data_IF_026961307436
#
_entry.id   IF_026961307436
#
_cell.length_a   1.000
_cell.length_b   1.000
_cell.length_c   1.000
_cell.angle_alpha   90.00
_cell.angle_beta   90.00
_cell.angle_gamma   90.00
#
_symmetry.space_group_name_H-M   'P 1'
#
loop_
_entity.id
_entity.type
_entity.pdbx_description
1 polymer ?
#
# COMPACT_ATOMS: atom_id res chain seq x y z
N UNK A 1 -4.38 -2.56 -20.32
CA UNK A 1 -4.53 -3.81 -19.61
C UNK A 1 -5.41 -4.41 -20.22
N UNK A 2 -6.03 -6.19 -20.26
CA UNK A 2 -6.72 -7.27 -20.72
C UNK A 2 -8.05 -6.53 -19.73
N UNK A 3 -9.19 -6.75 -20.16
CA UNK A 3 -10.54 -7.02 -19.37
C UNK A 3 -10.37 -7.51 -17.86
N UNK A 4 -9.54 -8.86 -18.10
CA UNK A 4 -9.43 -9.73 -16.78
C UNK A 4 -8.66 -9.02 -15.79
N UNK A 5 -7.57 -7.87 -16.17
CA UNK A 5 -6.80 -7.54 -15.22
C UNK A 5 -7.43 -6.21 -14.67
N UNK A 6 -8.12 -5.89 -15.30
CA UNK A 6 -9.13 -4.32 -15.01
C UNK A 6 -10.06 -5.21 -14.15
N UNK A 7 -10.50 -6.01 -13.85
CA UNK A 7 -11.55 -6.31 -13.01
C UNK A 7 -10.66 -7.13 -12.15
N UNK A 8 -9.73 -7.59 -11.76
CA UNK A 8 -9.04 -8.27 -11.11
C UNK A 8 -8.24 -7.12 -10.14
N UNK A 9 -8.18 -5.86 -10.86
CA UNK A 9 -7.98 -4.58 -9.90
C UNK A 9 -8.47 -4.14 -9.33
N UNK A 10 -9.61 -4.32 -9.85
CA UNK A 10 -11.09 -3.37 -9.30
C UNK A 10 -11.00 -4.37 -7.69
N UNK A 11 -11.38 -5.71 -8.03
CA UNK A 11 -11.70 -6.59 -6.98
C UNK A 11 -10.86 -6.17 -5.65
N UNK A 12 -8.97 -6.63 -5.79
CA UNK A 12 -7.99 -6.21 -4.92
C UNK A 12 -8.28 -4.60 -4.45
N UNK A 13 -8.65 -3.90 -4.78
CA UNK A 13 -8.84 -2.30 -4.71
C UNK A 13 -9.63 -2.07 -3.49
N UNK A 14 -11.54 -3.11 -3.99
CA UNK A 14 -12.10 -3.04 -3.17
C UNK A 14 -11.55 -3.72 -1.91
N UNK A 15 -11.34 -4.85 -1.73
CA UNK A 15 -10.96 -5.67 -0.98
C UNK A 15 -9.70 -4.71 -0.12
N UNK A 16 -8.99 -4.76 -0.61
CA UNK A 16 -7.83 -4.14 0.40
C UNK A 16 -8.44 -2.53 0.90
N UNK A 17 -9.45 -1.73 0.18
CA UNK A 17 -9.71 -0.94 0.74
C UNK A 17 -10.94 -0.81 1.98
N UNK A 18 -11.63 -1.87 1.88
CA UNK A 18 -12.52 -2.37 2.84
C UNK A 18 -11.65 -2.85 4.49
N UNK A 19 -10.05 -3.55 3.82
CA UNK A 19 -9.88 -4.22 4.65
C UNK A 19 -8.70 -2.77 5.94
N UNK A 20 -8.58 -2.14 5.33
CA UNK A 20 -7.55 -0.94 5.59
C UNK A 20 -8.71 0.31 6.03
N UNK A 21 -9.92 0.32 5.23
CA UNK A 21 -10.73 1.67 6.32
C UNK A 21 -11.26 1.08 7.83
N UNK A 22 -11.32 0.03 8.59
CA UNK A 22 -11.42 0.03 9.68
C UNK A 22 -10.40 0.26 10.56
N UNK A 23 -9.26 -0.28 9.90
CA UNK A 23 -8.15 0.15 10.81
C UNK A 23 -7.31 1.06 10.93
N UNK A 24 -7.63 2.10 9.76
CA UNK A 24 -7.44 3.86 9.42
C UNK A 24 -8.30 4.37 10.63
N UNK A 25 -9.55 3.72 10.21
CA UNK A 25 -10.61 4.73 11.12
C UNK A 25 -10.39 4.91 12.79
N UNK A 26 -10.06 3.61 12.85
CA UNK A 26 -9.91 2.73 14.47
C UNK A 26 -8.32 4.09 14.74
N UNK A 27 -7.23 3.78 13.97
CA UNK A 27 -6.16 4.78 14.67
C UNK A 27 -6.33 6.27 14.47
N UNK A 28 -7.55 6.84 13.39
CA UNK A 28 -7.54 8.29 13.63
C UNK A 28 -8.38 8.91 14.53
N UNK A 29 -9.66 8.34 14.71
CA UNK A 29 -10.92 8.49 15.40
C UNK A 29 -11.51 7.73 16.63
N UNK A 30 -10.73 6.70 16.62
CA UNK A 30 -10.82 5.73 17.66
C UNK A 30 -9.64 6.35 19.16
N UNK A 31 -8.45 5.71 18.93
CA UNK A 31 -7.59 6.08 20.02
C UNK A 31 -6.96 7.55 19.50
N UNK A 32 -7.38 7.80 18.42
CA UNK A 32 -6.36 9.08 18.28
C UNK A 32 -5.29 9.09 17.11
N UNK A 33 -5.03 9.69 16.17
CA UNK A 33 -3.74 9.92 15.73
C UNK A 33 -2.36 10.20 16.24
N UNK A 34 -2.25 11.20 17.36
CA UNK A 34 -1.41 11.34 18.35
C UNK A 34 -1.20 10.25 19.50
N UNK A 35 -1.96 9.31 19.97
CA UNK A 35 -2.04 8.37 20.48
C UNK A 35 -1.01 7.29 19.75
N UNK A 36 -1.84 6.90 18.65
CA UNK A 36 -1.16 5.94 17.59
C UNK A 36 0.28 6.19 17.16
N UNK A 37 0.68 7.58 17.10
CA UNK A 37 2.03 8.28 16.70
C UNK A 37 3.24 8.00 18.13
N UNK A 38 2.51 8.53 19.33
CA UNK A 38 3.34 8.43 20.63
C UNK A 38 3.86 7.01 20.52
N UNK A 39 3.10 5.98 20.13
CA UNK A 39 3.89 4.38 20.32
C UNK A 39 4.77 4.25 19.53
N UNK A 40 5.22 4.95 18.14
CA UNK A 40 6.00 4.50 17.28
C UNK A 40 7.50 4.59 17.76
N UNK A 41 8.14 5.35 19.09
CA UNK A 41 9.50 5.42 19.39
C UNK A 41 9.89 3.82 20.43
N UNK A 42 8.64 3.23 20.64
CA UNK A 42 8.89 1.73 21.22
C UNK A 42 9.55 1.22 20.75
N UNK A 43 9.05 1.22 19.05
CA UNK A 43 9.52 0.06 18.07
C UNK A 43 10.70 1.23 16.78
N UNK A 44 11.14 2.24 17.83
CA UNK A 44 12.63 2.74 17.23
C UNK A 44 12.03 3.82 15.74
N UNK A 45 10.86 4.05 15.78
CA UNK A 45 10.35 4.96 14.95
C UNK A 45 10.18 6.05 14.99
N UNK A 46 10.47 7.04 14.60
CA UNK A 46 10.22 8.74 14.49
C UNK A 46 8.75 9.00 14.61
N UNK A 47 8.01 9.79 15.28
CA UNK A 47 6.62 9.95 15.63
C UNK A 47 5.55 10.25 14.70
N UNK A 48 6.48 11.14 13.99
CA UNK A 48 6.00 11.26 12.13
C UNK A 48 5.04 10.37 11.48
N UNK A 49 6.11 9.34 11.45
CA UNK A 49 5.49 7.78 11.04
C UNK A 49 4.38 7.29 11.23
N UNK A 50 3.86 7.81 12.55
CA UNK A 50 2.61 6.87 12.79
C UNK A 50 1.59 8.05 12.47
N UNK A 51 1.55 9.21 12.40
CA UNK A 51 0.57 10.21 11.85
C UNK A 51 0.58 9.98 10.44
N UNK A 52 1.45 9.56 9.44
CA UNK A 52 1.58 8.91 7.97
C UNK A 52 0.73 7.99 8.00
N UNK A 53 1.03 7.08 8.59
CA UNK A 53 0.17 5.85 8.83
C UNK A 53 -0.78 5.70 8.98
N UNK A 54 -1.20 6.53 10.07
CA UNK A 54 -2.87 6.56 10.44
C UNK A 54 -3.51 7.52 9.53
N UNK A 55 -3.02 8.35 8.63
CA UNK A 55 -3.43 9.04 7.34
C UNK A 55 -3.80 8.41 6.25
N UNK A 56 -2.53 7.78 6.00
CA UNK A 56 -2.31 7.23 4.81
C UNK A 56 -3.54 5.86 4.53
N UNK A 57 -3.71 5.22 6.01
CA UNK A 57 -4.43 4.03 6.08
C UNK A 57 -5.84 4.59 5.72
N UNK A 58 -6.38 5.71 6.57
CA UNK A 58 -7.65 6.05 6.05
C UNK A 58 -7.62 6.66 4.93
N UNK A 59 -7.33 7.32 4.67
CA UNK A 59 -7.32 8.55 3.43
C UNK A 59 -7.46 7.78 2.26
N UNK A 60 -5.85 6.36 2.44
CA UNK A 60 -5.37 5.58 1.26
C UNK A 60 -6.85 4.70 0.87
N UNK A 61 -7.39 4.26 2.34
CA UNK A 61 -8.01 3.15 1.89
C UNK A 61 -9.12 3.43 1.42
N UNK A 62 -10.11 4.96 1.04
CA UNK A 62 -11.03 5.37 0.55
C UNK A 62 -10.64 5.60 -0.87
N UNK A 63 -9.43 6.30 -0.91
CA UNK A 63 -8.58 6.52 -2.29
C UNK A 63 -8.77 5.27 -3.10
N UNK A 64 -7.83 4.39 -2.50
CA UNK A 64 -8.28 3.09 -3.01
C UNK A 64 -9.36 2.18 -3.60
N UNK A 65 -10.27 2.34 -2.99
CA UNK A 65 -11.93 2.20 -3.29
C UNK A 65 -12.40 2.42 -4.54
N UNK A 66 -12.33 3.99 -4.52
CA UNK A 66 -12.62 4.92 -5.35
C UNK A 66 -11.40 4.81 -6.67
N UNK A 67 -10.13 4.24 -6.86
CA UNK A 67 -9.16 3.75 -7.74
C UNK A 67 -8.63 5.29 -8.37
N UNK A 68 -8.30 6.03 -6.47
CA UNK A 68 -7.80 7.79 -6.97
C UNK A 68 -6.39 7.60 -6.63
N UNK A 69 -5.44 7.91 -7.47
CA UNK A 69 -3.71 7.82 -7.32
C UNK A 69 -2.94 6.46 -6.93
N UNK A 70 -4.32 5.15 -7.60
CA UNK A 70 -3.79 4.26 -7.13
C UNK A 70 -2.61 3.79 -7.16
N UNK A 71 -1.62 3.86 -7.97
CA UNK A 71 -0.19 3.85 -7.78
C UNK A 71 0.65 4.53 -6.63
N UNK A 72 0.16 5.22 -6.66
CA UNK A 72 1.13 5.99 -5.69
C UNK A 72 0.84 5.69 -4.16
N UNK A 73 -0.96 5.80 -3.84
CA UNK A 73 -1.36 5.45 -3.10
C UNK A 73 -1.06 3.91 -1.79
N UNK A 74 -0.93 2.97 -3.28
CA UNK A 74 -0.74 1.51 -3.27
C UNK A 74 0.59 1.11 -2.66
N UNK A 75 1.10 1.90 -3.33
CA UNK A 75 2.94 2.17 -2.47
C UNK A 75 2.88 2.48 -1.34
N UNK A 76 2.40 3.65 -1.01
CA UNK A 76 2.81 4.27 0.29
C UNK A 76 2.14 3.50 1.31
N UNK A 77 0.61 2.65 1.17
CA UNK A 77 -0.08 1.65 1.84
C UNK A 77 1.05 0.25 2.30
N UNK A 78 1.97 -0.14 0.88
CA UNK A 78 2.82 -1.19 0.70
C UNK A 78 4.07 -0.45 2.05
N UNK A 79 4.36 0.29 1.86
CA UNK A 79 5.26 0.66 2.86
C UNK A 79 4.63 0.71 4.05
N UNK A 80 3.82 1.32 4.77
CA UNK A 80 3.52 1.28 6.00
C UNK A 80 3.06 -0.66 6.12
N UNK A 81 2.65 -0.85 5.51
CA UNK A 81 2.28 -2.81 5.65
C UNK A 81 3.39 -3.67 5.95
N UNK A 82 4.90 -2.89 4.98
CA UNK A 82 6.03 -3.40 5.16
C UNK A 82 6.47 -2.78 6.57
N UNK A 83 6.31 -2.23 7.07
CA UNK A 83 6.85 -1.22 8.70
C UNK A 83 6.02 -2.24 9.51
N UNK A 84 4.73 -2.24 9.28
CA UNK A 84 3.44 -2.84 10.25
C UNK A 84 4.09 -4.88 10.64
N UNK A 85 4.60 -5.29 9.32
CA UNK A 85 5.06 -6.43 9.37
C UNK A 85 6.01 -6.77 10.10
N UNK A 86 6.60 -6.25 9.41
CA UNK A 86 8.53 -6.47 9.82
C UNK A 86 9.11 -5.28 11.08
N UNK A 87 8.41 -4.70 11.20
CA UNK A 87 8.94 -3.59 12.20
C UNK A 87 8.17 -3.48 13.60
N UNK A 88 6.85 -3.93 13.47
CA UNK A 88 6.57 -3.88 14.91
C UNK A 88 5.95 -5.77 15.12
N UNK A 89 5.69 -6.23 13.80
CA UNK A 89 4.33 -7.66 14.40
C UNK A 89 5.51 -8.49 14.70
N UNK A 90 6.27 -8.64 14.11
CA UNK A 90 7.34 -10.35 13.75
C UNK A 90 7.99 -9.57 15.27
N UNK A 91 8.58 -8.73 15.67
CA UNK A 91 9.77 -8.91 17.19
C UNK A 91 8.34 -9.12 17.91
N UNK A 92 7.26 -8.44 18.06
CA UNK A 92 6.14 -9.32 18.82
C UNK A 92 5.42 -10.72 19.08
N UNK A 93 5.89 -11.08 17.79
CA UNK A 93 5.37 -12.76 17.53
C UNK A 93 6.65 -13.67 18.00
N UNK A 94 8.01 -12.85 17.80
CA UNK A 94 8.99 -13.82 17.91
C UNK A 94 9.11 -14.03 19.53
N UNK A 95 8.89 -12.88 19.97
CA UNK A 95 8.60 -12.73 21.87
C UNK A 95 7.25 -13.68 21.97
N UNK A 96 6.54 -13.51 21.74
CA UNK A 96 5.43 -14.38 22.31
C UNK A 96 5.30 -15.50 21.79
N UNK A 97 6.33 -16.47 20.91
CA UNK A 97 6.04 -17.37 20.63
C UNK A 97 6.63 -18.63 21.92
N UNK A 98 5.19 -19.28 22.41
CA UNK A 98 5.35 -20.07 23.47
C UNK A 98 6.17 -21.34 22.89
N UNK A 99 6.76 -21.99 24.13
CA UNK A 99 7.69 -22.75 24.24
C UNK A 99 6.89 -24.48 23.68
N UNK A 100 7.52 -25.25 22.74
CA UNK A 100 6.53 -25.95 22.26
C UNK A 100 6.09 -25.55 21.20
N UNK A 101 5.33 -24.81 20.64
CA UNK A 101 5.20 -24.18 19.79
C UNK A 101 5.79 -24.21 18.33
N UNK A 102 5.47 -24.71 16.99
CA UNK A 102 6.48 -24.41 16.18
C UNK A 102 6.82 -23.26 15.57
N UNK A 103 7.58 -22.55 16.23
CA UNK A 103 7.98 -20.65 15.99
C UNK A 103 7.65 -20.23 14.66
N UNK A 104 7.87 -21.13 13.25
CA UNK A 104 7.02 -20.80 12.30
C UNK A 104 5.71 -20.45 11.68
N UNK A 105 4.86 -20.90 12.51
CA UNK A 105 3.59 -21.03 13.02
C UNK A 105 2.91 -19.43 13.48
N UNK A 106 3.59 -19.83 15.06
CA UNK A 106 3.50 -18.46 15.47
C UNK A 106 3.79 -17.30 15.08
N UNK A 107 4.96 -17.17 14.20
CA UNK A 107 5.43 -15.92 13.33
C UNK A 107 4.38 -15.41 12.09
N UNK A 108 4.37 -16.44 11.78
CA UNK A 108 3.18 -16.48 10.13
C UNK A 108 1.92 -16.16 11.16
N UNK A 109 1.26 -16.13 12.01
CA UNK A 109 -0.02 -16.12 12.34
C UNK A 109 0.33 -14.66 13.18
N UNK A 110 1.21 -14.18 13.35
CA UNK A 110 1.68 -12.69 14.38
C UNK A 110 1.52 -11.66 13.18
N UNK A 111 2.03 -12.43 12.19
CA UNK A 111 2.24 -11.36 10.47
C UNK A 111 1.01 -11.36 9.53
N UNK A 112 0.53 -12.46 9.85
CA UNK A 112 -0.19 -12.31 7.99
C UNK A 112 -1.18 -11.72 7.86
N UNK A 113 -1.56 -11.17 8.41
CA UNK A 113 -2.55 -9.90 8.11
C UNK A 113 -1.60 -8.98 7.13
N UNK A 114 -0.62 -8.27 8.01
CA UNK A 114 0.15 -7.08 7.44
C UNK A 114 0.53 -7.30 6.24
N UNK A 115 1.48 -8.61 6.31
CA UNK A 115 2.17 -9.22 5.00
C UNK A 115 1.39 -9.66 3.69
N UNK A 116 0.04 -10.00 4.30
CA UNK A 116 -1.07 -10.04 2.76
C UNK A 116 -1.56 -8.79 2.40
N UNK A 117 -1.95 -7.80 3.29
CA UNK A 117 -1.85 -7.12 3.13
C UNK A 117 -0.91 -6.04 1.87
N UNK A 118 0.61 -5.93 2.14
CA UNK A 118 1.87 -5.92 1.50
C UNK A 118 1.78 -6.35 0.07
N UNK A 119 1.27 -7.76 0.22
CA UNK A 119 1.36 -7.89 -0.83
C UNK A 119 0.49 -7.83 -1.71
N UNK A 120 -0.68 -7.26 -1.57
CA UNK A 120 -2.13 -6.96 -2.35
C UNK A 120 -1.45 -5.44 -2.99
N UNK A 121 -1.25 -4.71 -1.78
CA UNK A 121 -1.15 -3.73 -2.72
C UNK A 121 -0.15 -3.22 -3.20
N UNK A 122 1.50 -3.99 -3.30
CA UNK A 122 2.53 -4.15 -3.78
C UNK A 122 2.15 -4.84 -5.10
N UNK A 123 1.06 -5.91 -5.22
CA UNK A 123 0.63 -6.09 -6.42
C UNK A 123 -0.23 -5.28 -7.33
N UNK A 124 -0.92 -4.23 -6.75
CA UNK A 124 -1.14 -2.73 -6.96
C UNK A 124 -0.97 -1.56 -7.63
N UNK A 125 0.30 -1.68 -6.71
CA UNK A 125 1.19 -0.96 -7.26
C UNK A 125 1.80 -0.77 -8.85
N UNK A 126 2.28 -2.53 -9.18
CA UNK A 126 2.33 -2.81 -10.24
C UNK A 126 1.32 -2.84 -11.39
N UNK A 127 0.07 -3.42 -11.08
CA UNK A 127 -1.35 -3.42 -12.04
C UNK A 127 -1.49 -2.31 -12.37
N UNK A 128 -1.62 -1.45 -11.56
CA UNK A 128 -1.99 0.31 -11.45
C UNK A 128 -3.74 -0.13 -11.52
N UNK A 129 -4.85 1.26 -11.71
CA UNK A 129 -6.03 1.72 -11.52
C UNK A 129 -6.83 0.54 -12.02
N UNK A 130 -6.57 -0.06 -13.27
CA UNK A 130 -7.45 -0.36 -14.38
C UNK A 130 -9.06 0.22 -14.91
N UNK A 131 -9.31 0.32 -15.80
CA UNK A 131 -10.07 0.79 -16.46
C UNK A 131 -11.22 1.35 -15.67
N UNK A 132 -11.80 0.30 -14.57
CA UNK A 132 -13.17 0.85 -13.35
C UNK A 132 -12.37 1.59 -12.16
N UNK A 133 -11.76 2.81 -12.75
CA UNK A 133 -11.29 3.89 -11.52
C UNK A 133 -11.43 4.95 -11.88
N UNK A 134 -11.23 5.66 -11.06
CA UNK A 134 -11.49 7.67 -11.33
C UNK A 134 -9.59 8.17 -12.15
N UNK A 135 -8.91 7.26 -11.72
CA UNK A 135 -7.93 7.57 -12.63
C UNK A 135 -7.96 7.23 -13.87
N UNK A 136 -8.52 6.09 -14.47
CA UNK A 136 -9.06 6.21 -15.62
C UNK A 136 -10.08 7.24 -16.18
N UNK A 137 -10.77 7.33 -15.62
CA UNK A 137 -11.97 8.66 -16.02
C UNK A 137 -11.68 9.59 -15.93
N UNK A 138 -10.24 10.59 -15.20
CA UNK A 138 -9.60 11.46 -14.80
C UNK A 138 -8.65 11.71 -15.97
N UNK A 139 -8.09 10.34 -16.65
CA UNK A 139 -7.11 10.27 -17.38
C UNK A 139 -5.40 10.43 -17.01
N UNK A 140 -5.43 10.78 -15.53
CA UNK A 140 -4.38 10.61 -14.63
C UNK A 140 -3.20 9.87 -14.95
N UNK A 141 -3.59 8.23 -14.94
CA UNK A 141 -2.56 7.19 -15.49
C UNK A 141 -1.38 7.69 -16.82
N UNK A 142 -2.17 8.14 -18.28
CA UNK A 142 -1.65 8.81 -18.94
C UNK A 142 -0.53 9.40 -18.52
N UNK A 143 -1.63 10.32 -18.11
CA UNK A 143 -0.16 11.93 -17.45
C UNK A 143 0.88 11.58 -16.51
N UNK A 144 0.99 10.81 -15.87
CA UNK A 144 2.02 9.95 -15.35
C UNK A 144 2.64 8.30 -15.92
N UNK A 145 2.07 8.18 -16.63
CA UNK A 145 3.22 7.67 -17.86
C UNK A 145 3.62 8.02 -18.52
N UNK A 146 3.26 8.88 -19.03
CA UNK A 146 3.86 10.39 -20.28
C UNK A 146 5.61 10.84 -19.19
N UNK A 147 4.70 11.49 -18.42
CA UNK A 147 5.96 11.88 -17.37
C UNK A 147 7.54 11.09 -16.98
N UNK A 148 7.14 10.18 -17.21
CA UNK A 148 8.06 9.01 -17.29
C UNK A 148 8.73 8.27 -17.99
N UNK A 149 8.08 8.41 -19.26
CA UNK A 149 8.60 8.24 -20.90
C UNK A 149 10.23 8.71 -21.04
N UNK A 150 11.00 8.45 -21.50
CA UNK A 150 12.16 9.51 -22.04
C UNK A 150 11.72 9.58 -23.13
N UNK A 151 12.18 10.90 -23.09
CA UNK A 151 12.44 11.52 -25.02
C UNK A 151 12.51 10.94 -25.87
N UNK A 152 12.42 10.23 -26.86
CA UNK A 152 13.27 9.83 -27.81
C UNK A 152 13.96 10.91 -28.23
N UNK A 153 14.99 10.63 -28.40
CA UNK A 153 16.51 11.40 -29.02
C UNK A 153 15.88 11.20 -30.35
N UNK A 154 16.21 12.39 -31.49
CA UNK A 154 15.73 12.22 -33.02
C UNK A 154 17.14 11.63 -33.28
N UNK A 155 16.96 10.13 -34.30
CA UNK A 155 17.98 9.66 -34.32
C UNK A 155 19.03 10.81 -35.69
N UNK A 156 19.91 11.36 -35.08
CA UNK A 156 21.05 12.05 -36.67
C UNK A 156 21.09 10.93 -37.90
N UNK A 157 20.49 10.97 -38.58
CA UNK A 157 20.66 10.32 -39.84
C UNK A 157 19.21 10.53 -40.80
N UNK A 158 19.19 11.09 -41.48
CA UNK A 158 18.54 11.50 -42.89
C UNK A 158 19.26 12.54 -43.66
N UNK A 159 20.45 12.83 -43.87
CA UNK A 159 21.15 13.89 -44.49
C UNK A 159 22.27 13.27 -45.22
N UNK A 160 22.06 12.11 -46.05
CA UNK A 160 23.10 11.66 -47.23
C UNK A 160 22.31 10.61 -48.03
N UNK A 161 21.74 10.84 -48.87
CA UNK A 161 21.53 11.03 -50.14
C UNK A 161 21.02 11.91 -51.30
#
# INVERSE_FOLDING_TARGET
>A
MSKRADFASLVLRVAAGLIFLPHGYSKVFGSGAAAFAADMPSYGLPIFLGYIAAYAEFFGSIALIAGLLTRIDSFLLACTMFVAAFVVQLPDALHDAQPGTVKLFAILRGIELPFAMFGITAALTILGPGRFSLDWLLGIEGKIAGAFRPKSHPTPNSAIT
#
